data_IF_243340433014
#
_entry.id   IF_243340433014
#
_cell.length_a   1.000
_cell.length_b   1.000
_cell.length_c   1.000
_cell.angle_alpha   90.00
_cell.angle_beta   90.00
_cell.angle_gamma   90.00
#
_symmetry.space_group_name_H-M   'P 1'
#
loop_
_entity.id
_entity.type
_entity.pdbx_description
1 polymer ?
#
# COMPACT_ATOMS: atom_id res chain seq x y z
N UNK A 1 -27.19 -8.80 -12.46
CA UNK A 1 -25.68 -9.04 -11.68
C UNK A 1 -24.40 -8.03 -12.28
N UNK A 2 -23.76 -6.82 -11.60
CA UNK A 2 -22.75 -6.03 -12.24
C UNK A 2 -21.85 -6.65 -12.37
N UNK A 3 -21.09 -6.85 -13.66
CA UNK A 3 -19.94 -7.42 -13.91
C UNK A 3 -18.79 -6.55 -13.17
N UNK A 4 -18.00 -6.85 -11.89
CA UNK A 4 -17.12 -6.63 -11.09
C UNK A 4 -16.17 -6.08 -11.82
N UNK A 5 -15.37 -5.19 -12.30
CA UNK A 5 -14.44 -4.60 -13.38
C UNK A 5 -13.24 -5.75 -12.67
N UNK A 6 -12.61 -6.63 -14.06
CA UNK A 6 -11.08 -6.90 -13.54
C UNK A 6 -10.02 -6.11 -12.47
N UNK A 7 -10.26 -5.12 -12.91
CA UNK A 7 -9.34 -4.11 -12.37
C UNK A 7 -9.90 -4.41 -10.33
N UNK A 8 -11.32 -4.80 -10.20
CA UNK A 8 -11.64 -5.12 -8.74
C UNK A 8 -10.93 -5.98 -7.49
N UNK A 9 -10.63 -6.75 -8.45
CA UNK A 9 -10.10 -8.17 -7.50
C UNK A 9 -8.88 -8.47 -8.51
N UNK A 10 -8.12 -8.01 -8.97
CA UNK A 10 -6.54 -8.48 -9.66
C UNK A 10 -5.81 -9.27 -8.39
N UNK A 11 -5.12 -10.28 -9.77
CA UNK A 11 -4.15 -10.72 -9.57
C UNK A 11 -2.89 -10.50 -8.68
N UNK A 12 -2.07 -11.16 -8.46
CA UNK A 12 -0.44 -11.11 -8.26
C UNK A 12 0.11 -10.18 -9.24
N UNK A 13 0.20 -11.11 -10.04
CA UNK A 13 0.59 -10.72 -11.62
C UNK A 13 -0.19 -9.73 -12.29
N UNK A 14 -1.19 -8.81 -11.92
CA UNK A 14 -1.61 -7.97 -12.31
C UNK A 14 -1.23 -6.70 -11.30
N UNK A 15 -1.12 -7.20 -10.39
CA UNK A 15 -0.45 -6.11 -9.27
C UNK A 15 1.07 -5.83 -9.75
N UNK A 16 1.73 -6.38 -9.97
CA UNK A 16 3.05 -6.57 -10.68
C UNK A 16 3.45 -5.63 -11.76
N UNK A 17 2.12 -6.02 -13.00
CA UNK A 17 2.30 -5.09 -14.15
C UNK A 17 2.48 -3.52 -14.18
N UNK A 18 2.65 -3.19 -15.55
CA UNK A 18 2.17 -1.79 -15.19
C UNK A 18 0.76 -1.34 -15.59
N UNK A 19 0.37 -1.89 -15.25
CA UNK A 19 -1.66 -1.57 -15.13
C UNK A 19 -1.79 -1.27 -13.98
N UNK A 20 -1.01 -1.53 -12.84
CA UNK A 20 -1.30 -1.54 -11.04
C UNK A 20 0.11 -0.92 -10.83
N UNK A 21 1.49 -0.90 -11.47
CA UNK A 21 2.28 0.59 -11.34
C UNK A 21 3.42 1.12 -12.03
N UNK A 22 3.66 2.21 -11.99
CA UNK A 22 4.20 3.26 -12.30
C UNK A 22 6.05 3.21 -11.67
N UNK A 23 6.94 3.40 -12.87
CA UNK A 23 8.14 3.67 -12.57
C UNK A 23 8.30 5.50 -12.84
N UNK A 24 8.71 5.97 -11.73
CA UNK A 24 9.20 7.69 -11.39
C UNK A 24 10.51 7.57 -11.66
N UNK A 25 10.49 8.95 -12.07
CA UNK A 25 12.09 9.33 -12.82
C UNK A 25 12.80 8.77 -11.43
N UNK A 26 13.73 7.51 -12.22
CA UNK A 26 14.80 7.01 -11.12
C UNK A 26 14.22 5.67 -10.61
N UNK A 27 14.94 4.73 -9.68
CA UNK A 27 14.34 3.58 -9.32
C UNK A 27 13.33 3.49 -8.32
N UNK A 28 12.14 4.51 -8.46
CA UNK A 28 11.09 4.80 -7.50
C UNK A 28 9.72 3.99 -7.96
N UNK A 29 9.06 2.95 -7.17
CA UNK A 29 8.00 2.52 -7.87
C UNK A 29 6.99 3.07 -7.15
N UNK A 30 5.29 3.31 -7.93
CA UNK A 30 4.42 3.76 -7.70
C UNK A 30 3.34 3.30 -7.98
N UNK A 31 2.15 3.13 -7.48
CA UNK A 31 0.85 2.91 -7.67
C UNK A 31 0.22 3.69 -9.11
N UNK A 32 -0.47 3.51 -9.72
CA UNK A 32 -1.34 4.01 -10.86
C UNK A 32 -2.61 4.30 -10.37
N UNK A 33 -3.29 5.46 -10.89
CA UNK A 33 -4.71 6.00 -10.59
C UNK A 33 -5.49 4.46 -10.46
N UNK A 34 -5.62 3.77 -11.03
CA UNK A 34 -6.43 2.16 -10.96
C UNK A 34 -6.54 2.01 -9.00
N UNK A 35 -5.65 2.32 -8.37
CA UNK A 35 -5.70 1.97 -7.10
C UNK A 35 -6.56 2.87 -6.50
N UNK A 36 -7.25 4.32 -7.17
CA UNK A 36 -7.79 5.36 -6.43
C UNK A 36 -9.09 5.70 -7.09
N UNK A 37 -9.27 4.42 -8.06
CA UNK A 37 -10.81 4.84 -8.69
C UNK A 37 -12.23 4.51 -8.21
N UNK A 38 -12.21 6.22 -7.18
CA UNK A 38 -13.53 5.85 -6.97
C UNK A 38 -15.23 5.76 -7.25
N UNK A 39 -14.85 5.51 -8.97
CA UNK A 39 -15.89 4.74 -9.35
C UNK A 39 -16.62 3.32 -9.29
N UNK A 40 -15.55 3.16 -9.83
CA UNK A 40 -15.20 1.35 -9.70
C UNK A 40 -15.04 0.76 -8.84
N UNK A 41 -14.36 1.21 -7.47
CA UNK A 41 -13.61 0.51 -6.39
C UNK A 41 -14.58 0.81 -5.27
N UNK A 42 -14.06 -0.13 -4.13
CA UNK A 42 -15.00 -0.10 -2.91
C UNK A 42 -14.28 0.62 -1.87
N UNK A 43 -14.53 0.85 -0.70
CA UNK A 43 -14.02 2.07 0.14
C UNK A 43 -13.80 0.41 1.54
N UNK A 44 -12.77 0.25 1.45
CA UNK A 44 -12.55 -0.70 2.64
C UNK A 44 -11.65 0.18 3.42
N UNK A 45 -11.77 -0.64 4.74
CA UNK A 45 -11.42 -0.06 5.83
C UNK A 45 -10.02 -1.14 6.30
N UNK A 46 -8.69 -0.63 6.29
CA UNK A 46 -7.70 -1.17 7.15
C UNK A 46 -7.23 -0.73 8.57
N UNK A 47 -6.20 -1.80 9.36
CA UNK A 47 -5.84 -1.30 10.34
C UNK A 47 -4.56 -1.45 10.65
N UNK A 48 -3.69 -0.91 10.27
CA UNK A 48 -2.23 -0.94 10.58
C UNK A 48 -2.49 -0.62 11.78
N UNK A 49 -0.82 -0.72 12.50
CA UNK A 49 -0.27 -0.48 13.83
C UNK A 49 -0.47 0.87 13.67
N UNK A 50 -0.70 2.02 15.08
CA UNK A 50 -0.45 3.06 14.99
C UNK A 50 0.94 3.76 15.43
N UNK A 51 1.80 2.93 15.56
CA UNK A 51 3.27 3.33 15.35
C UNK A 51 3.41 3.41 13.70
N UNK A 52 3.08 2.68 12.76
CA UNK A 52 3.18 2.76 11.67
C UNK A 52 2.31 3.79 10.77
N UNK A 53 0.52 4.24 11.32
CA UNK A 53 0.40 5.09 11.19
C UNK A 53 0.96 6.52 11.26
N UNK A 54 1.79 6.91 12.67
CA UNK A 54 2.28 7.60 12.99
C UNK A 54 3.45 8.33 12.09
N UNK A 55 4.45 7.09 11.50
CA UNK A 55 5.48 7.02 11.00
C UNK A 55 5.01 7.66 9.40
N UNK A 56 4.10 6.87 8.73
CA UNK A 56 3.50 7.45 7.64
C UNK A 56 3.38 9.18 7.92
N UNK A 57 2.49 9.64 8.62
CA UNK A 57 2.32 11.12 8.56
C UNK A 57 3.59 11.78 9.23
N UNK A 58 4.55 11.44 9.69
CA UNK A 58 5.64 12.12 10.20
C UNK A 58 6.66 12.16 8.84
N UNK A 59 6.20 11.58 7.39
CA UNK A 59 6.62 12.11 6.08
C UNK A 59 6.74 13.86 5.67
N UNK A 60 6.89 14.55 6.34
CA UNK A 60 6.89 15.89 5.44
C UNK A 60 8.23 16.29 4.99
N UNK A 61 7.96 15.81 3.82
CA UNK A 61 8.53 16.27 2.09
C UNK A 61 8.90 18.18 2.77
N UNK A 62 10.07 18.38 1.83
CA UNK A 62 10.77 19.73 1.65
C UNK A 62 9.27 20.51 1.77
N UNK A 63 9.55 21.71 2.77
CA UNK A 63 8.57 22.91 2.95
C UNK A 63 8.67 23.39 1.59
N UNK A 64 7.50 23.88 0.42
CA UNK A 64 7.38 24.65 -0.20
C UNK A 64 8.09 24.41 -1.94
N UNK A 65 7.47 22.75 -1.83
CA UNK A 65 6.82 22.37 -3.47
C UNK A 65 5.82 23.52 -4.02
N UNK A 66 5.94 24.09 -5.10
CA UNK A 66 5.06 25.12 -5.44
C UNK A 66 3.99 24.06 -6.11
N UNK A 67 2.78 24.32 -5.81
CA UNK A 67 1.81 23.24 -6.46
C UNK A 67 1.49 23.94 -7.91
N UNK A 68 1.33 23.13 -8.89
CA UNK A 68 1.01 23.52 -10.12
C UNK A 68 -0.18 24.31 -10.01
N UNK A 69 -0.73 25.30 -10.73
CA UNK A 69 -1.61 26.32 -10.79
C UNK A 69 -2.73 25.70 -11.64
N UNK A 70 -3.26 25.39 -11.48
CA UNK A 70 -4.78 25.13 -12.24
C UNK A 70 -5.94 26.53 -11.74
N UNK A 71 -6.09 27.03 -13.31
CA UNK A 71 -7.24 28.34 -13.99
C UNK A 71 -8.30 27.76 -13.35
N UNK A 72 -9.02 28.27 -12.13
CA UNK A 72 -10.02 27.81 -12.54
C UNK A 72 -11.16 28.56 -12.99
N UNK A 73 -12.53 27.91 -13.91
CA UNK A 73 -13.43 28.78 -14.49
C UNK A 73 -14.14 29.36 -13.66
N UNK A 74 -14.42 30.68 -13.30
CA UNK A 74 -14.68 31.18 -12.38
C UNK A 74 -14.22 32.77 -12.93
N UNK A 75 -15.24 33.64 -12.93
CA UNK A 75 -15.23 34.95 -13.70
C UNK A 75 -14.27 35.95 -12.85
N UNK A 76 -13.54 36.05 -11.24
CA UNK A 76 -13.02 36.54 -10.88
C UNK A 76 -11.86 36.62 -10.64
N UNK A 77 -11.09 35.47 -11.31
CA UNK A 77 -9.70 34.71 -10.95
C UNK A 77 -9.09 34.71 -9.24
N UNK A 78 -10.12 34.70 -8.75
CA UNK A 78 -9.49 35.08 -6.91
C UNK A 78 -9.30 33.96 -6.32
N UNK A 79 -9.64 32.86 -6.08
CA UNK A 79 -9.31 31.53 -5.76
C UNK A 79 -8.27 31.00 -5.99
N UNK A 80 -6.93 31.23 -6.36
CA UNK A 80 -5.90 30.24 -5.91
C UNK A 80 -5.88 29.07 -5.48
N UNK A 81 -6.99 27.76 -5.50
CA UNK A 81 -6.91 26.82 -4.67
C UNK A 81 -5.26 26.08 -5.11
N UNK A 82 -4.12 25.79 -3.70
CA UNK A 82 -3.19 24.93 -3.93
C UNK A 82 -3.64 23.73 -3.96
N UNK A 83 -3.25 23.19 -5.06
CA UNK A 83 -3.58 21.49 -5.01
C UNK A 83 -2.42 20.83 -3.74
N UNK A 84 -3.70 20.06 -3.02
CA UNK A 84 -2.95 19.30 -1.72
C UNK A 84 -1.86 17.87 -1.86
N UNK A 85 -1.44 18.65 -1.16
CA UNK A 85 -0.22 17.35 -1.78
C UNK A 85 -0.68 16.12 -1.13
N UNK A 86 -0.90 15.32 -2.23
CA UNK A 86 -1.12 13.68 -2.14
C UNK A 86 0.03 13.00 -1.25
N UNK A 87 -0.62 13.48 0.14
CA UNK A 87 0.13 12.77 1.17
C UNK A 87 -0.77 12.34 2.64
N UNK A 88 -1.93 12.18 2.27
CA UNK A 88 -2.81 11.02 3.30
C UNK A 88 -2.50 9.69 3.86
N UNK A 89 -2.88 9.51 4.42
CA UNK A 89 -2.80 8.31 4.99
C UNK A 89 -3.01 6.81 4.14
N UNK A 90 -4.24 7.10 3.53
CA UNK A 90 -4.18 6.49 2.06
C UNK A 90 -3.25 6.44 1.10
N UNK A 91 -2.66 7.56 0.50
CA UNK A 91 -1.86 7.17 -0.72
C UNK A 91 -1.08 6.79 0.39
N UNK A 92 -0.29 7.01 0.55
CA UNK A 92 1.13 6.26 1.30
C UNK A 92 0.95 5.02 1.75
N UNK A 93 -0.45 4.63 2.16
CA UNK A 93 -0.51 2.80 2.30
C UNK A 93 -0.18 2.43 1.12
N UNK A 94 -1.16 2.83 -0.75
CA UNK A 94 -1.39 2.29 -1.33
C UNK A 94 0.28 2.18 -2.27
N UNK A 95 0.82 3.41 -2.12
CA UNK A 95 2.49 3.36 -2.47
C UNK A 95 2.95 2.71 -1.61
N UNK A 96 3.03 1.89 -0.47
CA UNK A 96 3.93 0.64 0.37
C UNK A 96 3.19 -0.27 -0.30
N UNK A 97 2.15 -0.62 -0.30
CA UNK A 97 1.46 -1.65 -0.92
C UNK A 97 1.99 -1.98 -2.43
N UNK A 98 2.35 -1.20 -3.33
CA UNK A 98 2.67 -1.04 -4.55
C UNK A 98 4.13 -1.75 -4.90
N UNK A 99 4.96 -1.01 -3.67
CA UNK A 99 6.14 -1.11 -3.62
C UNK A 99 6.18 -2.59 -3.14
N UNK A 100 5.75 -3.10 -2.14
CA UNK A 100 5.71 -4.37 -1.46
C UNK A 100 5.46 -5.28 -2.64
N UNK A 101 4.22 -5.45 -3.52
CA UNK A 101 3.90 -6.48 -4.16
C UNK A 101 4.76 -6.01 -5.52
N UNK A 102 6.06 -5.53 -5.80
CA UNK A 102 6.65 -5.39 -6.67
C UNK A 102 7.84 -5.43 -6.69
N UNK A 103 8.21 -6.42 -4.82
CA UNK A 103 9.45 -7.45 -4.96
C UNK A 103 9.30 -8.83 -5.22
N UNK A 104 10.40 -9.13 -5.59
CA UNK A 104 10.33 -10.60 -5.85
C UNK A 104 9.74 -11.54 -5.13
N UNK A 105 9.91 -12.61 -5.58
CA UNK A 105 9.13 -13.64 -4.55
C UNK A 105 9.89 -14.39 -3.49
N UNK A 106 11.43 -14.12 -4.06
CA UNK A 106 12.44 -14.58 -2.76
C UNK A 106 12.85 -13.01 -2.26
N UNK A 107 12.69 -12.08 -2.10
CA UNK A 107 13.02 -10.99 -1.61
C UNK A 107 11.98 -10.67 -0.15
N UNK A 108 10.47 -11.77 -0.96
CA UNK A 108 9.41 -11.39 0.06
C UNK A 108 9.68 -12.67 1.33
N UNK A 109 9.87 -13.37 0.73
CA UNK A 109 10.51 -15.09 1.28
C UNK A 109 11.47 -14.61 2.42
N UNK A 110 12.71 -13.86 2.21
CA UNK A 110 13.82 -13.51 2.65
C UNK A 110 13.11 -12.96 3.71
N UNK A 111 12.48 -11.46 3.57
CA UNK A 111 11.64 -10.41 4.44
C UNK A 111 10.89 -11.24 5.47
N UNK A 112 9.67 -12.24 5.36
CA UNK A 112 9.05 -13.09 6.21
C UNK A 112 10.44 -13.88 7.38
N UNK A 113 11.00 -14.31 6.20
CA UNK A 113 12.03 -15.81 7.24
C UNK A 113 12.68 -14.83 8.30
N UNK A 114 13.55 -13.76 7.86
CA UNK A 114 14.52 -12.60 9.06
C UNK A 114 13.41 -12.25 9.80
N UNK A 115 12.03 -12.00 9.71
CA UNK A 115 10.92 -11.58 10.67
C UNK A 115 10.11 -12.33 11.04
N UNK A 116 10.16 -13.48 11.52
CA UNK A 116 9.61 -14.83 12.04
C UNK A 116 9.04 -14.10 13.77
N UNK A 117 9.75 -13.44 14.04
CA UNK A 117 9.29 -12.91 15.73
C UNK A 117 8.23 -11.47 15.94
N UNK A 118 7.89 -11.72 14.27
CA UNK A 118 6.91 -10.13 14.11
C UNK A 118 5.89 -10.05 15.05
N UNK A 119 5.66 -9.34 15.59
CA UNK A 119 4.06 -9.22 16.56
C UNK A 119 3.53 -7.77 16.14
N UNK A 120 2.52 -7.73 15.87
CA UNK A 120 1.60 -6.82 15.26
C UNK A 120 0.75 -5.98 16.85
N UNK A 121 1.57 -4.87 16.63
CA UNK A 121 0.88 -3.83 17.36
C UNK A 121 -0.07 -3.32 17.85
N UNK A 122 -0.58 -1.96 18.22
CA UNK A 122 -1.34 -1.38 18.58
C UNK A 122 -2.15 -1.52 17.64
N UNK A 123 -3.46 -1.34 16.97
CA UNK A 123 -4.13 -0.83 15.42
C UNK A 123 -5.00 0.14 15.66
N UNK A 124 -4.74 1.13 14.86
CA UNK A 124 -5.47 2.38 14.23
C UNK A 124 -6.52 1.89 13.13
N UNK A 125 -7.17 2.96 12.69
CA UNK A 125 -8.31 2.29 11.25
C UNK A 125 -8.06 3.68 10.49
N UNK A 126 -8.20 3.44 8.79
CA UNK A 126 -8.11 4.40 8.03
C UNK A 126 -8.86 3.50 6.68
N UNK A 127 -10.03 4.25 6.45
CA UNK A 127 -10.58 4.27 5.28
C UNK A 127 -10.08 4.45 4.18
N UNK A 128 -9.88 3.38 3.24
CA UNK A 128 -9.50 3.81 1.88
C UNK A 128 -10.02 2.58 0.79
N UNK A 129 -10.42 3.64 -0.32
CA UNK A 129 -10.94 3.17 -1.90
C UNK A 129 -9.45 2.36 -2.55
N UNK A 130 -9.89 1.24 -2.71
CA UNK A 130 -8.71 0.49 -3.79
C UNK A 130 -9.20 -0.62 -4.22
N UNK A 131 -8.65 -1.59 -4.69
CA UNK A 131 -9.21 -2.87 -5.32
C UNK A 131 -9.14 -3.59 -4.08
N UNK A 132 -9.99 -5.00 -4.09
CA UNK A 132 -10.12 -5.94 -2.81
C UNK A 132 -8.54 -6.78 -3.28
N UNK A 133 -7.67 -6.91 -2.39
CA UNK A 133 -6.62 -7.65 -2.57
C UNK A 133 -6.58 -9.01 -2.44
N UNK A 134 -8.04 -9.83 -1.76
CA UNK A 134 -8.23 -10.88 -1.23
C UNK A 134 -7.21 -11.82 -2.17
N UNK A 135 -7.48 -11.70 -3.32
CA UNK A 135 -7.50 -12.59 -4.61
C UNK A 135 -5.45 -12.75 -4.79
N UNK A 136 -5.07 -11.21 -4.80
CA UNK A 136 -3.32 -11.60 -4.80
C UNK A 136 -2.96 -11.63 -3.72
N UNK A 137 -3.05 -11.62 -2.13
CA UNK A 137 -2.97 -12.04 -1.28
C UNK A 137 -3.32 -13.79 -1.10
N UNK A 138 -4.17 -13.98 -1.39
CA UNK A 138 -4.15 -15.66 -1.72
C UNK A 138 -2.99 -16.20 -2.51
N UNK A 139 -2.91 -15.75 -3.15
CA UNK A 139 -1.90 -16.21 -4.74
C UNK A 139 -0.31 -16.04 -4.13
N UNK A 140 -0.17 -14.84 -2.98
CA UNK A 140 0.93 -14.95 -2.68
C UNK A 140 1.26 -15.60 -1.52
N UNK A 141 0.40 -16.20 -0.90
CA UNK A 141 0.41 -16.63 0.68
C UNK A 141 0.86 -18.37 0.35
N UNK A 142 0.39 -18.87 -1.46
CA UNK A 142 0.35 -20.59 -2.16
C UNK A 142 1.70 -20.14 -2.55
N UNK A 143 1.88 -19.20 -3.05
CA UNK A 143 3.88 -19.36 -3.78
C UNK A 143 4.85 -18.94 -2.07
N UNK A 144 4.47 -18.31 -1.50
CA UNK A 144 5.57 -18.44 -0.24
C UNK A 144 5.42 -19.78 0.73
N UNK A 145 4.31 -20.53 0.63
CA UNK A 145 4.28 -21.90 1.25
C UNK A 145 4.73 -22.68 0.40
N UNK A 146 4.65 -22.95 -0.90
CA UNK A 146 5.34 -23.79 -2.29
C UNK A 146 6.75 -23.31 -1.80
N UNK A 147 7.36 -22.52 -1.58
CA UNK A 147 8.94 -22.46 -1.45
C UNK A 147 9.18 -22.33 0.37
N UNK A 148 8.21 -21.98 1.29
CA UNK A 148 8.88 -22.46 2.59
C UNK A 148 7.75 -22.88 3.15
N UNK A 149 7.69 -24.24 3.49
CA UNK A 149 6.26 -24.46 4.41
C UNK A 149 5.61 -23.92 6.00
N UNK A 150 7.33 -24.15 6.20
CA UNK A 150 7.29 -23.06 7.81
C UNK A 150 6.35 -21.70 7.50
N UNK A 151 6.22 -20.93 6.42
CA UNK A 151 5.49 -19.38 6.73
C UNK A 151 4.64 -19.74 6.55
N UNK A 152 3.77 -21.28 6.54
CA UNK A 152 1.95 -21.20 6.68
C UNK A 152 1.91 -20.85 8.06
N UNK A 153 2.08 -20.67 9.20
CA UNK A 153 2.55 -20.39 10.75
C UNK A 153 2.67 -18.75 10.40
N UNK A 154 3.17 -18.11 9.67
CA UNK A 154 3.85 -16.88 10.27
C UNK A 154 2.49 -15.93 10.42
N UNK A 155 2.54 -14.81 11.21
CA UNK A 155 1.76 -14.13 11.48
C UNK A 155 1.01 -12.92 10.32
N UNK A 156 1.96 -12.89 9.26
CA UNK A 156 1.95 -12.01 8.57
C UNK A 156 0.52 -12.13 7.57
N UNK A 157 0.27 -13.85 7.32
CA UNK A 157 -0.54 -14.11 6.49
C UNK A 157 -1.78 -14.99 7.21
N UNK A 158 -2.16 -14.53 8.86
CA UNK A 158 -3.13 -15.03 9.59
C UNK A 158 -4.46 -14.12 9.22
N UNK A 159 -5.43 -14.39 9.45
CA UNK A 159 -6.92 -14.34 9.06
C UNK A 159 -6.83 -13.49 7.78
N UNK A 160 -8.02 -12.83 7.41
CA UNK A 160 -8.21 -12.36 6.09
C UNK A 160 -7.54 -11.49 5.70
N UNK A 161 -7.59 -11.42 4.04
CA UNK A 161 -6.54 -10.08 3.27
C UNK A 161 -6.05 -8.73 3.85
N UNK A 162 -6.98 -8.28 4.51
CA UNK A 162 -7.00 -6.79 5.00
C UNK A 162 -6.30 -6.77 6.36
N UNK A 163 -5.73 -7.60 6.92
CA UNK A 163 -5.41 -7.96 8.38
C UNK A 163 -3.71 -8.10 7.88
N UNK A 164 -3.86 -9.33 6.44
CA UNK A 164 -2.76 -9.66 6.30
C UNK A 164 -1.35 -8.60 5.26
N UNK A 165 -2.11 -8.00 4.72
CA UNK A 165 -1.59 -7.00 3.78
C UNK A 165 -1.25 -5.63 5.06
N UNK A 166 -1.54 -5.18 5.81
CA UNK A 166 -1.44 -4.22 6.54
C UNK A 166 0.04 -5.00 7.31
N UNK A 167 0.00 -6.18 7.38
CA UNK A 167 1.31 -6.74 8.57
C UNK A 167 2.61 -6.58 7.34
N UNK A 168 2.43 -6.99 6.45
CA UNK A 168 3.16 -7.20 4.78
C UNK A 168 3.69 -6.12 4.64
N UNK A 169 3.28 -4.57 4.56
CA UNK A 169 3.35 -3.77 4.16
C UNK A 169 4.30 -3.03 5.73
N UNK A 170 3.72 -3.20 6.90
CA UNK A 170 4.62 -2.97 7.62
C UNK A 170 6.12 -3.60 8.36
N UNK A 171 5.84 -4.84 7.73
CA UNK A 171 7.15 -5.39 7.67
C UNK A 171 8.33 -4.66 6.81
N UNK A 172 7.61 -4.41 4.76
CA UNK A 172 8.25 -4.03 4.38
C UNK A 172 9.12 -3.07 4.44
N UNK A 173 8.18 -1.64 5.23
CA UNK A 173 8.31 -0.26 5.15
C UNK A 173 9.44 -0.70 6.61
N UNK A 174 9.68 -1.60 7.30
CA UNK A 174 10.93 -1.52 8.70
C UNK A 174 11.77 -1.44 8.36
N UNK A 175 11.93 -2.91 7.41
CA UNK A 175 13.35 -2.82 6.54
C UNK A 175 13.99 -1.95 5.66
N UNK A 176 12.72 -1.27 5.01
CA UNK A 176 13.39 0.21 3.70
C UNK A 176 13.48 1.26 4.30
N UNK A 177 12.70 1.55 5.91
CA UNK A 177 13.24 2.77 6.57
C UNK A 177 14.36 2.50 7.87
N UNK A 178 14.60 1.49 8.20
CA UNK A 178 15.58 1.31 9.25
C UNK A 178 15.21 1.53 10.45
N UNK A 179 14.60 2.40 10.67
CA UNK A 179 14.32 3.00 11.88
C UNK A 179 13.05 3.98 12.84
N UNK A 180 12.02 4.05 12.08
CA UNK A 180 10.79 4.94 12.65
C UNK A 180 9.64 4.66 13.36
N UNK A 181 10.26 2.90 13.74
CA UNK A 181 8.82 2.36 14.27
C UNK A 181 9.34 1.12 14.99
N UNK A 182 10.15 0.64 15.71
CA UNK A 182 10.43 -0.63 16.17
C UNK A 182 9.01 -1.07 16.21
N UNK A 183 9.50 -2.48 15.89
CA UNK A 183 8.25 -3.51 15.23
C UNK A 183 7.74 -4.25 16.84
N UNK A 184 8.47 -4.14 17.95
CA UNK A 184 8.28 -4.06 19.02
C UNK A 184 8.39 -3.16 19.94
#
# INVERSE_FOLDING_TARGET
MGRQSADSEPSLDDLRSNRFLVRTSGTHLTHTSRWEDTKSLKQHTLRPTIKFLNFLNKKTGPKGRRSNRHIGATPDDSLVRAGAPTRSAPHQLRSHMANFFAMSDEEIQTLLERNSDYKPGKKGQVGIVMPNLARAVEELYRRMIERNPELRHHVAFKRQWAPAICRLIELHASVRFAKPFDLN
#
